data_IF_026874769049
#
_entry.id   IF_026874769049
#
_cell.length_a   1.000
_cell.length_b   1.000
_cell.length_c   1.000
_cell.angle_alpha   90.00
_cell.angle_beta   90.00
_cell.angle_gamma   90.00
#
_symmetry.space_group_name_H-M   'P 1'
#
loop_
_entity.id
_entity.type
_entity.pdbx_description
1 polymer ?
#
# COMPACT_ATOMS: atom_id res chain seq x y z
N UNK A 1 15.57 -16.63 32.50
CA UNK A 1 16.88 -17.34 31.64
C UNK A 1 17.53 -16.71 30.34
N UNK A 2 18.01 -15.81 30.66
CA UNK A 2 19.15 -15.60 29.85
C UNK A 2 19.52 -15.80 28.71
N UNK A 3 19.76 -14.46 28.12
CA UNK A 3 20.95 -14.00 27.30
C UNK A 3 22.05 -15.42 26.79
N UNK A 4 21.66 -15.74 25.44
CA UNK A 4 23.00 -15.46 24.83
C UNK A 4 23.83 -14.80 23.76
N UNK A 5 24.81 -14.76 24.24
CA UNK A 5 25.87 -13.73 23.62
C UNK A 5 26.35 -13.68 22.45
N UNK A 6 26.85 -13.48 21.68
CA UNK A 6 28.47 -13.31 20.75
C UNK A 6 27.82 -12.89 19.40
N UNK A 7 28.36 -11.43 19.23
CA UNK A 7 30.26 -10.90 19.39
C UNK A 7 31.06 -11.75 18.32
N UNK A 8 31.27 -11.49 17.04
CA UNK A 8 32.41 -11.99 16.23
C UNK A 8 32.42 -10.73 15.47
N UNK A 9 33.85 -10.03 16.07
CA UNK A 9 34.57 -9.15 15.12
C UNK A 9 35.35 -9.63 14.24
N UNK A 10 35.33 -9.54 12.89
CA UNK A 10 36.68 -9.87 12.07
C UNK A 10 36.76 -8.12 12.21
N UNK A 11 38.47 -7.72 11.96
CA UNK A 11 39.32 -7.97 11.51
C UNK A 11 40.23 -7.65 11.01
N UNK A 12 40.25 -6.87 10.71
CA UNK A 12 40.87 -5.89 9.09
C UNK A 12 41.77 -5.20 9.57
N UNK A 13 43.53 -6.01 9.68
CA UNK A 13 44.34 -6.10 10.17
C UNK A 13 45.41 -6.40 9.00
N UNK A 14 45.13 -5.60 8.20
CA UNK A 14 46.71 -5.43 6.95
C UNK A 14 46.09 -4.18 5.83
N UNK A 15 46.45 -2.98 6.36
CA UNK A 15 46.73 -2.24 5.66
C UNK A 15 47.55 -1.11 6.12
N UNK A 16 48.61 -1.34 6.67
CA UNK A 16 49.43 -0.54 7.74
C UNK A 16 50.67 -0.50 7.11
N UNK A 17 51.04 0.39 6.69
CA UNK A 17 53.25 0.08 5.80
C UNK A 17 52.60 0.83 4.33
N UNK A 18 52.50 1.56 3.78
CA UNK A 18 53.37 1.83 2.71
C UNK A 18 53.44 3.56 1.95
N UNK A 19 52.90 4.93 2.69
CA UNK A 19 53.64 5.90 2.41
C UNK A 19 53.79 6.72 3.02
N UNK A 20 54.75 6.29 4.15
CA UNK A 20 55.79 7.13 4.66
C UNK A 20 56.78 7.47 3.73
N UNK A 21 56.74 8.28 3.29
CA UNK A 21 58.17 9.19 1.90
C UNK A 21 57.20 9.56 1.06
N UNK A 22 57.39 11.25 1.07
CA UNK A 22 57.66 12.24 0.61
C UNK A 22 56.71 13.49 1.10
N UNK A 23 57.58 13.95 2.08
CA UNK A 23 57.75 15.29 2.05
C UNK A 23 57.17 16.37 1.39
N UNK A 24 56.69 17.06 2.43
CA UNK A 24 56.62 18.63 2.47
C UNK A 24 56.54 19.43 1.32
N UNK A 25 55.59 20.79 1.84
CA UNK A 25 55.20 21.61 0.90
C UNK A 25 54.04 21.14 0.15
N UNK A 26 52.96 22.19 0.28
CA UNK A 26 52.80 23.64 0.50
C UNK A 26 51.34 24.12 0.55
N UNK A 27 51.10 25.72 1.32
CA UNK A 27 50.46 26.00 1.41
C UNK A 27 48.40 25.80 0.94
N UNK A 28 48.09 25.91 2.38
CA UNK A 28 47.51 27.23 2.57
C UNK A 28 46.26 26.83 1.37
N UNK A 29 44.90 26.47 1.63
CA UNK A 29 43.97 26.72 0.64
C UNK A 29 42.67 26.67 1.88
N UNK A 30 42.30 27.94 2.72
CA UNK A 30 41.02 28.58 3.27
C UNK A 30 40.12 27.93 3.12
N UNK A 31 39.74 27.21 4.00
CA UNK A 31 38.31 26.43 3.70
C UNK A 31 37.32 27.43 4.60
N UNK A 32 36.77 27.94 3.76
CA UNK A 32 35.22 28.84 3.81
C UNK A 32 34.23 27.95 3.73
N UNK A 33 34.24 27.28 4.99
CA UNK A 33 32.67 26.49 5.44
C UNK A 33 31.34 27.68 6.17
N UNK A 34 31.06 27.96 5.46
CA UNK A 34 29.38 28.69 5.03
C UNK A 34 28.72 27.41 5.82
N UNK A 35 29.06 27.78 6.86
CA UNK A 35 27.88 27.23 8.33
C UNK A 35 26.48 27.77 7.59
N UNK A 36 26.02 27.06 6.94
CA UNK A 36 24.27 27.09 6.31
C UNK A 36 23.72 26.67 7.78
N UNK A 37 22.76 27.64 8.56
CA UNK A 37 22.20 27.47 8.97
C UNK A 37 21.20 26.45 9.25
N UNK A 38 21.15 24.92 9.31
CA UNK A 38 19.44 24.25 8.92
C UNK A 38 18.51 24.25 9.24
N UNK A 39 18.03 25.90 9.29
CA UNK A 39 16.53 25.72 9.97
C UNK A 39 15.71 24.13 9.68
N UNK A 40 16.10 22.85 10.75
CA UNK A 40 14.67 22.09 10.64
C UNK A 40 13.11 23.01 10.79
N UNK A 41 12.87 23.10 9.95
CA UNK A 41 11.54 23.68 10.13
C UNK A 41 11.06 22.13 10.72
N UNK A 42 10.07 22.23 11.73
CA UNK A 42 9.72 20.73 12.09
C UNK A 42 8.24 20.87 11.37
N UNK A 43 8.39 19.54 10.20
CA UNK A 43 7.51 19.16 9.62
C UNK A 43 6.06 18.67 9.98
N UNK A 44 5.23 19.17 10.78
CA UNK A 44 4.22 18.64 11.05
C UNK A 44 3.24 17.12 10.27
N UNK A 45 3.42 16.36 10.59
CA UNK A 45 2.87 15.27 9.60
C UNK A 45 1.36 15.53 10.70
N UNK A 46 0.55 16.10 9.97
CA UNK A 46 -0.54 15.84 9.94
C UNK A 46 -1.18 14.67 10.20
N UNK A 47 -1.47 14.17 11.81
CA UNK A 47 -1.91 12.78 12.01
C UNK A 47 -3.51 12.73 11.46
N UNK A 48 -3.44 11.63 10.41
CA UNK A 48 -4.73 10.82 10.13
C UNK A 48 -5.97 11.15 11.31
N UNK A 49 -7.29 11.66 11.14
CA UNK A 49 -7.75 11.45 11.89
C UNK A 49 -8.45 9.75 12.42
N UNK A 50 -8.10 9.76 13.49
CA UNK A 50 -8.06 8.41 14.00
C UNK A 50 -9.56 7.76 14.11
N UNK A 51 -10.58 8.68 13.73
CA UNK A 51 -12.05 8.11 13.64
C UNK A 51 -12.06 7.85 12.29
N UNK A 52 -11.52 8.31 11.12
CA UNK A 52 -11.89 7.65 9.66
C UNK A 52 -11.17 6.26 9.45
N UNK A 53 -11.98 4.92 9.00
CA UNK A 53 -11.61 4.17 8.83
C UNK A 53 -11.01 4.00 7.59
N UNK A 54 -9.93 3.16 7.33
CA UNK A 54 -9.58 2.79 5.72
C UNK A 54 -10.34 1.97 5.29
N UNK A 55 -11.30 2.21 4.01
CA UNK A 55 -11.81 1.63 3.38
C UNK A 55 -11.16 0.67 2.48
N UNK A 56 -10.95 -0.79 2.11
CA UNK A 56 -10.39 -1.62 1.07
C UNK A 56 -11.32 -2.08 0.55
N UNK A 57 -11.75 -1.75 -0.83
CA UNK A 57 -12.68 -2.49 -2.12
C UNK A 57 -11.87 -3.60 -2.61
N UNK A 58 -12.14 -4.46 -2.74
CA UNK A 58 -11.42 -5.75 -3.33
C UNK A 58 -12.80 -6.90 -4.30
N UNK A 59 -12.19 -6.10 -5.23
CA UNK A 59 -13.25 -6.81 -6.43
C UNK A 59 -12.51 -8.17 -7.36
N UNK A 60 -13.10 -8.87 -7.83
CA UNK A 60 -12.71 -10.40 -8.62
C UNK A 60 -13.45 -10.53 -9.44
N UNK A 61 -12.80 -9.96 -10.94
CA UNK A 61 -13.58 -10.40 -11.76
C UNK A 61 -13.49 -11.83 -12.37
N UNK A 62 -14.92 -11.96 -13.09
CA UNK A 62 -15.06 -13.37 -13.22
C UNK A 62 -15.14 -14.35 -12.30
N UNK A 63 -15.58 -14.31 -11.06
CA UNK A 63 -15.32 -15.41 -10.07
C UNK A 63 -16.30 -15.81 -9.69
N UNK A 64 -17.00 -17.12 -9.84
CA UNK A 64 -18.19 -17.88 -8.89
C UNK A 64 -17.92 -17.45 -7.91
N UNK A 65 -19.35 -17.81 -7.17
CA UNK A 65 -20.05 -17.80 -5.70
C UNK A 65 -19.29 -19.43 -4.95
N UNK A 66 -18.99 -20.10 -6.09
CA UNK A 66 -18.59 -21.78 -5.70
C UNK A 66 -16.89 -21.60 -5.91
N UNK A 67 -16.75 -20.88 -6.42
CA UNK A 67 -14.68 -20.38 -6.21
C UNK A 67 -14.49 -20.21 -4.46
N UNK A 68 -15.08 -20.05 -4.10
CA UNK A 68 -14.59 -19.94 -2.69
C UNK A 68 -14.79 -21.15 -1.41
N UNK A 69 -13.71 -21.44 -0.72
CA UNK A 69 -14.28 -22.41 0.42
C UNK A 69 -15.21 -22.13 1.44
N UNK A 70 -15.14 -21.08 2.00
CA UNK A 70 -16.10 -20.41 2.52
C UNK A 70 -17.74 -20.40 2.26
N UNK A 71 -17.89 -20.54 0.55
CA UNK A 71 -18.89 -20.64 0.09
C UNK A 71 -19.05 -22.16 -0.16
N UNK A 72 -18.75 -22.71 0.30
CA UNK A 72 -18.47 -24.75 -0.04
C UNK A 72 -18.03 -25.22 -0.77
N UNK A 73 -16.88 -24.51 -1.58
CA UNK A 73 -15.84 -24.91 -2.62
C UNK A 73 -14.88 -26.23 -2.14
N UNK A 74 -14.97 -26.92 -2.52
CA UNK A 74 -13.97 -28.37 -2.39
C UNK A 74 -12.94 -28.69 -2.84
N UNK A 75 -12.79 -27.63 -4.35
CA UNK A 75 -11.91 -28.16 -5.35
C UNK A 75 -10.84 -26.42 -4.94
N UNK A 76 -11.22 -25.72 -4.55
CA UNK A 76 -10.58 -24.12 -4.22
C UNK A 76 -9.69 -24.21 -2.86
N UNK A 77 -8.93 -23.95 -2.92
CA UNK A 77 -7.86 -23.30 -1.67
C UNK A 77 -8.11 -21.85 -1.27
N UNK A 78 -8.47 -21.10 -0.68
CA UNK A 78 -8.44 -20.11 -0.43
C UNK A 78 -8.64 -19.42 0.80
N UNK A 79 -7.32 -19.68 1.78
CA UNK A 79 -7.46 -19.69 2.98
C UNK A 79 -7.34 -18.27 3.63
N UNK A 80 -7.24 -17.42 3.32
CA UNK A 80 -6.60 -15.87 3.60
C UNK A 80 -8.34 -15.49 3.42
N UNK A 81 -9.31 -15.46 2.19
CA UNK A 81 -10.55 -15.42 2.19
C UNK A 81 -11.33 -15.90 3.10
N UNK A 82 -11.23 -17.03 3.18
CA UNK A 82 -11.93 -17.83 4.89
C UNK A 82 -11.94 -17.66 6.10
N UNK A 83 -10.37 -16.95 6.35
CA UNK A 83 -10.11 -16.11 7.13
C UNK A 83 -10.80 -14.64 7.81
N UNK A 84 -10.99 -13.94 6.19
CA UNK A 84 -11.81 -12.85 6.36
C UNK A 84 -13.14 -13.64 6.60
N UNK A 85 -13.33 -14.14 6.07
CA UNK A 85 -15.53 -14.67 6.21
C UNK A 85 -15.50 -15.03 7.93
N UNK A 86 -14.59 -15.82 8.06
CA UNK A 86 -14.48 -16.38 9.56
C UNK A 86 -14.72 -15.28 10.80
N UNK A 87 -13.83 -14.03 10.89
CA UNK A 87 -13.60 -12.31 10.94
C UNK A 87 -14.48 -11.69 10.68
N UNK A 88 -15.35 -12.06 9.85
CA UNK A 88 -16.42 -10.23 9.43
C UNK A 88 -17.62 -11.42 9.37
N UNK A 89 -18.15 -10.54 8.16
CA UNK A 89 -19.39 -10.62 7.46
C UNK A 89 -19.89 -11.31 6.67
N UNK A 90 -20.36 -12.30 6.25
CA UNK A 90 -20.36 -13.03 5.04
C UNK A 90 -21.91 -12.79 4.26
N UNK A 91 -22.09 -12.42 3.24
CA UNK A 91 -23.37 -12.70 2.72
C UNK A 91 -23.87 -13.70 1.76
N UNK A 92 -24.79 -14.20 2.28
CA UNK A 92 -25.58 -15.49 1.39
C UNK A 92 -26.12 -15.25 -0.07
N UNK A 93 -26.67 -13.97 -0.05
CA UNK A 93 -27.49 -13.66 -0.95
C UNK A 93 -26.88 -12.21 -1.38
N UNK A 94 -26.11 -12.22 -2.12
CA UNK A 94 -25.20 -11.00 -3.17
C UNK A 94 -25.23 -10.90 -4.55
N UNK A 95 -26.19 -10.16 -4.99
CA UNK A 95 -26.16 -9.99 -6.74
C UNK A 95 -25.29 -9.02 -7.41
N UNK A 96 -24.91 -9.42 -8.65
CA UNK A 96 -24.23 -8.77 -9.30
C UNK A 96 -25.32 -9.16 -11.10
N UNK A 97 -24.53 -7.96 -12.01
CA UNK A 97 -25.03 -8.20 -13.35
C UNK A 97 -24.41 -8.88 -13.95
N UNK A 98 -24.53 -9.99 -14.82
CA UNK A 98 -24.22 -10.54 -15.71
C UNK A 98 -22.74 -10.31 -16.77
N UNK A 99 -22.59 -8.90 -16.54
CA UNK A 99 -21.44 -8.13 -17.66
C UNK A 99 -20.68 -7.46 -16.61
N UNK A 100 -19.54 -7.11 -17.25
CA UNK A 100 -18.76 -6.38 -16.20
C UNK A 100 -18.65 -5.10 -16.01
N UNK A 101 -19.00 -4.46 -17.43
CA UNK A 101 -19.22 -3.00 -16.82
C UNK A 101 -20.69 -2.40 -16.34
N UNK A 102 -21.63 -3.38 -16.14
CA UNK A 102 -22.64 -2.60 -15.78
C UNK A 102 -22.54 -3.00 -14.53
N UNK A 103 -22.06 -4.15 -14.01
CA UNK A 103 -21.75 -4.68 -13.04
C UNK A 103 -20.68 -3.47 -11.96
N UNK A 104 -19.62 -3.08 -12.18
CA UNK A 104 -18.60 -2.26 -12.17
C UNK A 104 -19.44 -0.26 -11.60
N UNK A 105 -20.65 -0.12 -12.67
CA UNK A 105 -20.85 1.26 -12.39
C UNK A 105 -21.91 1.31 -11.59
N UNK A 106 -22.81 -0.08 -11.58
CA UNK A 106 -24.06 0.25 -10.18
C UNK A 106 -22.96 0.40 -9.05
N UNK A 107 -21.57 -0.40 -8.59
CA UNK A 107 -21.06 -0.45 -7.33
C UNK A 107 -20.23 0.91 -7.41
N UNK A 108 -19.62 1.46 -8.56
CA UNK A 108 -19.65 3.21 -8.39
C UNK A 108 -20.35 4.05 -8.17
N UNK A 109 -21.46 4.04 -8.29
CA UNK A 109 -22.26 5.12 -8.10
C UNK A 109 -23.63 4.94 -7.36
N UNK A 110 -23.83 3.37 -6.67
CA UNK A 110 -24.57 3.24 -5.78
C UNK A 110 -25.92 3.25 -6.99
N UNK A 111 -26.16 2.89 -8.10
CA UNK A 111 -27.34 3.42 -8.60
C UNK A 111 -27.68 2.24 -9.87
N UNK A 112 -28.70 1.69 -10.28
CA UNK A 112 -29.18 1.18 -10.90
C UNK A 112 -28.98 1.12 -12.10
N UNK A 113 -28.47 0.00 -13.32
CA UNK A 113 -28.00 0.60 -14.43
C UNK A 113 -28.87 1.23 -15.49
N UNK A 114 -30.34 1.07 -15.51
CA UNK A 114 -31.06 2.14 -16.07
C UNK A 114 -31.48 3.82 -15.95
N UNK A 115 -30.52 3.56 -15.03
CA UNK A 115 -30.50 5.35 -14.16
C UNK A 115 -29.27 5.87 -15.18
N UNK A 116 -28.07 5.20 -14.71
CA UNK A 116 -26.63 5.85 -15.15
C UNK A 116 -26.38 5.37 -16.84
N UNK A 117 -26.83 4.37 -17.24
CA UNK A 117 -26.88 4.12 -18.59
C UNK A 117 -26.98 5.13 -19.60
N UNK A 118 -25.81 5.69 -20.50
CA UNK A 118 -26.15 6.45 -21.56
C UNK A 118 -25.92 5.66 -22.74
N UNK A 119 -24.83 5.12 -23.01
CA UNK A 119 -23.89 4.35 -24.04
C UNK A 119 -22.96 2.61 -23.39
N UNK A 120 -22.91 1.88 -23.82
CA UNK A 120 -22.12 0.65 -23.36
C UNK A 120 -20.58 1.39 -23.47
N UNK A 121 -20.37 1.05 -21.62
CA UNK A 121 -19.18 1.67 -21.95
C UNK A 121 -18.53 2.94 -21.63
N UNK A 122 -19.74 3.42 -21.21
CA UNK A 122 -19.57 5.51 -21.10
C UNK A 122 -20.16 5.82 -20.10
N UNK A 123 -19.24 5.95 -18.95
CA UNK A 123 -19.98 6.59 -17.75
C UNK A 123 -20.11 8.14 -17.87
N UNK A 124 -20.83 9.01 -17.58
CA UNK A 124 -21.18 10.60 -17.40
C UNK A 124 -20.09 10.97 -16.49
N UNK A 125 -19.36 12.37 -16.86
CA UNK A 125 -18.69 12.62 -16.08
C UNK A 125 -19.36 13.31 -14.91
N UNK A 126 -20.24 13.85 -14.59
CA UNK A 126 -21.02 13.92 -13.73
C UNK A 126 -21.63 13.23 -12.58
N UNK A 127 -21.29 12.11 -13.06
CA UNK A 127 -22.08 10.90 -12.00
C UNK A 127 -21.24 10.47 -11.25
N UNK A 128 -21.44 10.87 -9.85
CA UNK A 128 -20.97 10.73 -8.32
C UNK A 128 -20.76 9.71 -7.31
N UNK A 129 -19.08 9.06 -7.84
CA UNK A 129 -18.85 7.90 -7.21
C UNK A 129 -18.68 7.56 -5.50
N UNK A 130 -18.82 6.68 -5.64
CA UNK A 130 -17.92 6.47 -3.81
C UNK A 130 -16.76 6.97 -3.75
N UNK A 131 -15.86 7.03 -4.56
CA UNK A 131 -14.75 7.84 -4.86
C UNK A 131 -14.58 9.42 -4.95
N UNK A 132 -15.91 9.81 -5.07
CA UNK A 132 -16.03 11.12 -5.19
C UNK A 132 -15.99 11.79 -4.22
N UNK A 133 -16.86 10.80 -3.38
CA UNK A 133 -17.54 11.10 -1.87
C UNK A 133 -16.48 10.71 -0.77
N UNK A 134 -15.81 9.75 -0.88
CA UNK A 134 -14.44 9.78 0.59
C UNK A 134 -13.28 10.08 0.43
N UNK A 135 -13.35 11.15 -0.42
CA UNK A 135 -12.16 12.30 -0.76
C UNK A 135 -11.91 12.99 0.42
#
# INVERSE_FOLDING_TARGET
MSQFLARTRIGCHRFISRCLRHTLRTASALALAVAVPQTILPTTVEAADANRPNIVLIMADDMGFECVGANGSEHYRTPELDRLATGGMRFAHAYSQPICTPSRVQIMTGRYNFRNYVQFGYLHPEEITFGNVLK
#
